data_IF_660628368262
#
_entry.id   IF_660628368262
#
_cell.length_a   1.000
_cell.length_b   1.000
_cell.length_c   1.000
_cell.angle_alpha   90.00
_cell.angle_beta   90.00
_cell.angle_gamma   90.00
#
_symmetry.space_group_name_H-M   'P 1'
#
loop_
_entity.id
_entity.type
_entity.pdbx_description
1 polymer ?
#
# COMPACT_ATOMS: atom_id res chain seq x y z
N UNK A 1 -7.16 23.25 6.08
CA UNK A 1 -6.37 23.83 4.41
C UNK A 1 -7.54 24.76 3.67
N UNK A 2 -8.62 24.52 4.07
CA UNK A 2 -9.72 25.17 3.21
C UNK A 2 -10.09 26.08 2.99
N UNK A 3 -9.52 27.03 3.98
CA UNK A 3 -9.98 28.65 4.59
C UNK A 3 -9.52 29.51 3.83
N UNK A 4 -8.18 29.61 3.12
CA UNK A 4 -7.76 29.94 1.72
C UNK A 4 -8.00 30.28 0.60
N UNK A 5 -8.94 30.95 0.15
CA UNK A 5 -9.00 31.17 -1.30
C UNK A 5 -8.21 30.99 -2.50
N UNK A 6 -6.12 31.08 -1.90
CA UNK A 6 -5.30 31.19 -3.02
C UNK A 6 -5.39 29.93 -2.87
N UNK A 7 -5.77 28.61 -1.87
CA UNK A 7 -4.92 27.06 -1.60
C UNK A 7 -6.39 26.43 -2.28
N UNK A 8 -7.49 26.92 -2.72
CA UNK A 8 -8.23 26.09 -3.47
C UNK A 8 -7.92 25.83 -4.94
N UNK A 9 -8.55 24.84 -5.36
CA UNK A 9 -8.16 24.19 -6.99
C UNK A 9 -9.35 25.10 -7.81
N UNK A 10 -8.75 25.31 -8.53
CA UNK A 10 -9.22 26.20 -9.36
C UNK A 10 -10.46 25.57 -10.30
N UNK A 11 -11.78 25.69 -10.43
CA UNK A 11 -12.30 24.85 -11.95
C UNK A 11 -11.85 25.32 -12.92
N UNK A 12 -11.50 26.36 -13.14
CA UNK A 12 -11.19 27.20 -14.73
C UNK A 12 -9.88 26.38 -15.29
N UNK A 13 -9.07 26.10 -13.86
CA UNK A 13 -7.85 25.96 -14.55
C UNK A 13 -7.21 24.36 -14.54
N UNK A 14 -8.35 23.18 -14.12
CA UNK A 14 -7.77 22.28 -13.60
C UNK A 14 -6.45 22.05 -13.18
N UNK A 15 -6.69 22.76 -11.66
CA UNK A 15 -5.56 22.53 -10.65
C UNK A 15 -5.22 23.71 -9.71
N UNK A 16 -3.73 24.03 -9.29
CA UNK A 16 -3.66 25.19 -8.23
C UNK A 16 -3.56 26.57 -9.13
N UNK A 17 -3.59 27.32 -8.46
CA UNK A 17 -2.09 28.88 -8.76
C UNK A 17 -0.93 27.88 -8.96
N UNK A 18 -0.56 27.69 -9.71
CA UNK A 18 1.08 27.45 -9.77
C UNK A 18 2.03 28.44 -8.86
N UNK A 19 1.45 29.85 -8.67
CA UNK A 19 2.14 31.09 -8.37
C UNK A 19 2.65 31.07 -6.78
N UNK A 20 1.26 30.06 -5.84
CA UNK A 20 0.95 29.65 -4.53
C UNK A 20 1.41 28.74 -4.20
N UNK A 21 0.94 27.34 -5.12
CA UNK A 21 0.87 25.69 -4.86
C UNK A 21 1.58 25.14 -6.39
N UNK A 22 2.50 24.33 -5.68
CA UNK A 22 3.31 23.20 -7.18
C UNK A 22 3.10 22.08 -6.01
N UNK A 23 1.97 21.43 -7.54
CA UNK A 23 1.75 20.13 -6.87
C UNK A 23 2.62 19.01 -7.89
N UNK A 24 3.61 18.02 -7.11
CA UNK A 24 4.19 16.90 -7.96
C UNK A 24 3.12 16.00 -8.11
N UNK A 25 3.24 15.74 -9.45
CA UNK A 25 2.37 15.01 -9.49
C UNK A 25 3.25 13.65 -10.08
N UNK A 26 4.69 13.31 -10.29
CA UNK A 26 5.03 11.94 -10.69
C UNK A 26 5.60 11.46 -9.33
N UNK A 27 5.12 10.21 -9.60
CA UNK A 27 5.39 8.80 -8.64
C UNK A 27 6.30 7.73 -9.11
N UNK A 28 7.71 8.02 -8.39
CA UNK A 28 8.68 7.34 -9.11
C UNK A 28 8.83 6.13 -8.04
N UNK A 29 7.95 5.98 -6.69
CA UNK A 29 7.97 4.67 -6.19
C UNK A 29 7.31 3.57 -6.37
N UNK A 30 5.59 3.85 -6.81
CA UNK A 30 4.85 2.43 -6.24
C UNK A 30 4.69 2.32 -8.12
N UNK A 31 4.06 0.71 -7.81
CA UNK A 31 4.05 0.55 -8.86
C UNK A 31 2.18 0.65 -9.35
N UNK A 32 2.14 0.68 -10.61
CA UNK A 32 0.70 1.50 -10.73
C UNK A 32 -0.44 0.58 -10.03
N UNK A 33 -0.68 -0.72 -9.94
CA UNK A 33 -1.72 -1.16 -8.94
C UNK A 33 -1.72 -0.41 -8.06
N UNK A 34 -0.65 0.00 -6.81
CA UNK A 34 -0.31 0.35 -5.60
C UNK A 34 -1.14 1.65 -5.91
N UNK A 35 -0.76 2.28 -7.03
CA UNK A 35 -1.16 4.09 -7.07
C UNK A 35 -2.41 4.19 -7.35
N UNK A 36 -2.88 3.23 -8.04
CA UNK A 36 -4.45 3.67 -8.98
C UNK A 36 -5.16 3.86 -7.66
N UNK A 37 -5.55 3.18 -6.49
CA UNK A 37 -6.48 3.48 -5.65
C UNK A 37 -6.31 4.74 -4.64
N UNK A 38 -5.17 5.05 -4.01
CA UNK A 38 -4.51 6.49 -3.88
C UNK A 38 -4.79 7.92 -4.40
N UNK A 39 -4.91 7.67 -6.06
CA UNK A 39 -4.46 8.27 -7.03
C UNK A 39 -5.97 9.14 -6.93
N UNK A 40 -6.87 8.37 -7.47
CA UNK A 40 -8.53 8.17 -7.40
C UNK A 40 -9.11 9.01 -6.02
N UNK A 41 -8.94 8.60 -4.99
CA UNK A 41 -9.66 8.92 -3.66
C UNK A 41 -9.11 10.16 -3.19
N UNK A 42 -7.68 10.27 -3.64
CA UNK A 42 -7.37 11.85 -2.55
C UNK A 42 -6.15 12.46 -3.52
N UNK A 43 -6.31 12.16 -4.83
CA UNK A 43 -5.53 13.18 -5.79
C UNK A 43 -5.78 13.45 -7.33
N UNK A 44 -7.62 13.64 -7.24
CA UNK A 44 -7.89 13.34 -8.10
C UNK A 44 -7.47 13.01 -9.72
N UNK A 45 -7.27 11.66 -9.44
CA UNK A 45 -6.48 11.23 -10.43
C UNK A 45 -5.56 11.48 -10.84
N UNK A 46 -4.60 12.77 -10.34
CA UNK A 46 -3.72 13.85 -11.07
C UNK A 46 -1.98 13.05 -10.84
N UNK A 47 -1.83 11.87 -10.18
CA UNK A 47 -0.86 11.29 -10.19
C UNK A 47 -0.29 10.69 -11.28
N UNK A 48 0.83 10.45 -11.71
CA UNK A 48 1.72 9.77 -13.11
C UNK A 48 2.17 9.24 -12.60
N UNK A 49 2.48 7.99 -13.26
CA UNK A 49 3.37 6.82 -12.71
C UNK A 49 4.72 6.62 -13.25
N UNK A 50 5.76 7.05 -12.30
CA UNK A 50 7.25 7.38 -13.07
C UNK A 50 7.82 6.42 -12.76
N UNK A 51 7.32 4.85 -12.03
CA UNK A 51 8.43 3.81 -11.21
C UNK A 51 9.43 3.69 -12.48
N UNK A 52 10.71 2.83 -11.92
CA UNK A 52 11.47 2.31 -12.83
C UNK A 52 11.08 1.11 -13.08
N UNK A 53 11.77 0.10 -13.87
CA UNK A 53 11.35 -1.25 -14.54
C UNK A 53 11.54 -1.72 -13.08
N UNK A 54 12.56 -2.00 -12.25
CA UNK A 54 12.62 -2.44 -10.85
C UNK A 54 11.66 -2.63 -10.36
N UNK A 55 10.04 -1.83 -10.10
CA UNK A 55 9.05 -1.74 -9.25
C UNK A 55 8.10 -2.50 -10.71
N UNK A 56 7.86 -2.36 -11.95
CA UNK A 56 7.17 -2.55 -12.60
C UNK A 56 7.50 -3.94 -13.13
N UNK A 57 8.30 -4.61 -12.86
CA UNK A 57 8.66 -5.84 -13.53
C UNK A 57 9.38 -6.34 -12.05
N UNK A 58 9.09 -6.56 -11.45
CA UNK A 58 9.54 -6.82 -9.59
C UNK A 58 9.01 -8.73 -9.80
N UNK A 59 9.93 -9.70 -9.60
CA UNK A 59 9.73 -10.80 -9.69
C UNK A 59 8.30 -11.35 -9.06
N UNK A 60 8.15 -10.71 -7.82
CA UNK A 60 6.68 -11.21 -6.95
C UNK A 60 5.72 -11.24 -7.65
N UNK A 61 5.31 -10.23 -9.02
CA UNK A 61 4.31 -10.00 -9.96
C UNK A 61 3.91 -11.09 -10.36
N UNK A 62 5.25 -12.06 -10.36
CA UNK A 62 4.75 -13.40 -11.70
C UNK A 62 4.40 -14.47 -10.31
N UNK A 63 4.34 -14.25 -9.33
CA UNK A 63 4.40 -15.47 -8.59
C UNK A 63 3.11 -15.21 -8.03
N UNK A 64 2.07 -16.17 -7.67
CA UNK A 64 1.22 -16.11 -7.58
C UNK A 64 1.45 -17.01 -6.27
N UNK A 65 1.21 -16.12 -4.84
CA UNK A 65 1.57 -16.30 -3.80
C UNK A 65 0.14 -17.01 -2.96
N UNK A 66 -0.67 -16.70 -3.61
CA UNK A 66 -2.28 -17.81 -3.11
C UNK A 66 -2.67 -18.79 -4.28
N UNK A 67 -1.58 -19.52 -4.48
CA UNK A 67 -2.03 -20.88 -5.40
C UNK A 67 -3.40 -20.74 -6.02
N UNK A 68 -3.41 -19.19 -7.26
CA UNK A 68 -4.45 -19.27 -7.76
C UNK A 68 -3.74 -19.20 -8.71
N UNK A 69 -4.53 -19.55 -10.27
CA UNK A 69 -4.69 -19.50 -11.75
C UNK A 69 -3.78 -18.12 -12.57
N UNK A 70 -4.12 -17.19 -11.56
CA UNK A 70 -4.35 -15.83 -12.03
C UNK A 70 -2.84 -15.32 -12.23
N UNK A 71 -2.11 -14.73 -13.27
CA UNK A 71 -0.52 -14.04 -12.72
C UNK A 71 -1.29 -12.85 -11.74
N UNK A 72 0.38 -12.66 -10.35
CA UNK A 72 0.03 -11.72 -9.24
C UNK A 72 -0.65 -10.08 -9.56
N UNK A 73 -0.70 -9.60 -8.39
CA UNK A 73 -0.76 -8.13 -8.72
C UNK A 73 0.09 -7.61 -7.41
N UNK A 74 0.62 -6.32 -7.68
CA UNK A 74 1.44 -5.64 -6.58
C UNK A 74 0.47 -5.64 -4.89
N UNK A 75 -1.12 -5.74 -5.46
CA UNK A 75 -1.65 -5.32 -4.11
C UNK A 75 -2.61 -6.51 -4.05
N UNK A 76 -2.37 -6.78 -2.86
CA UNK A 76 -3.59 -8.44 -2.56
C UNK A 76 -4.06 -8.03 -1.34
N UNK A 77 -5.60 -8.80 -0.99
CA UNK A 77 -6.23 -7.87 0.20
C UNK A 77 -6.54 -9.81 0.49
N UNK A 78 -6.37 -10.17 1.66
CA UNK A 78 -6.40 -10.98 2.58
C UNK A 78 -7.65 -11.45 3.25
N UNK A 79 -8.87 -11.90 2.89
CA UNK A 79 -9.69 -11.46 4.07
C UNK A 79 -9.62 -12.69 5.85
N UNK A 80 -9.01 -12.26 6.42
CA UNK A 80 -9.30 -13.19 7.99
C UNK A 80 -10.45 -13.03 8.85
N UNK A 81 -11.26 -14.43 8.78
CA UNK A 81 -12.14 -14.46 9.63
C UNK A 81 -11.72 -14.79 11.47
N UNK A 82 -11.77 -13.75 11.81
CA UNK A 82 -11.17 -13.41 12.96
C UNK A 82 -11.51 -12.60 14.29
N UNK A 83 -11.23 -12.46 15.77
CA UNK A 83 -12.12 -11.53 16.39
C UNK A 83 -10.81 -10.54 16.93
N UNK A 84 -10.92 -9.08 17.35
CA UNK A 84 -10.81 -8.91 17.82
C UNK A 84 -10.62 -8.47 19.49
N UNK A 85 -9.67 -8.47 19.87
CA UNK A 85 -8.94 -8.59 21.57
C UNK A 85 -8.54 -7.58 22.26
N UNK A 86 -8.47 -7.78 23.47
CA UNK A 86 -7.87 -7.01 24.51
C UNK A 86 -7.63 -6.86 25.47
N UNK A 87 -6.36 -6.30 26.19
CA UNK A 87 -5.91 -6.43 27.31
C UNK A 87 -6.33 -5.78 28.51
N UNK A 88 -7.21 -6.19 29.00
CA UNK A 88 -8.36 -5.40 30.30
C UNK A 88 -8.74 -4.33 29.96
N UNK A 89 -8.00 -3.06 30.42
CA UNK A 89 -8.63 -1.55 30.12
C UNK A 89 -7.26 -0.69 29.01
N UNK A 90 -6.54 -1.39 28.39
CA UNK A 90 -5.79 -0.80 27.02
C UNK A 90 -6.85 -0.31 26.04
N UNK A 91 -6.52 0.93 25.47
CA UNK A 91 -7.44 1.33 24.31
C UNK A 91 -6.66 0.55 22.72
N UNK A 92 -5.54 -0.47 23.38
CA UNK A 92 -4.78 -1.11 22.07
C UNK A 92 -5.91 -2.43 21.39
N UNK A 93 -6.22 -2.84 20.70
CA UNK A 93 -6.67 -3.80 20.08
C UNK A 93 -5.70 -5.00 19.74
N UNK A 94 -6.10 -5.86 19.16
CA UNK A 94 -5.06 -7.10 18.74
C UNK A 94 -5.60 -8.23 18.44
N UNK A 95 -5.31 -8.85 16.70
CA UNK A 95 -6.18 -9.92 16.65
C UNK A 95 -4.98 -11.60 16.16
N UNK A 96 -5.13 -11.82 16.76
CA UNK A 96 -4.27 -13.31 16.80
C UNK A 96 -4.14 -14.25 15.22
N UNK A 97 -5.40 -13.82 14.95
CA UNK A 97 -6.09 -14.53 13.75
C UNK A 97 -5.56 -14.29 12.16
N UNK A 98 -4.83 -12.58 12.40
CA UNK A 98 -4.28 -12.06 11.47
C UNK A 98 -2.40 -11.91 11.89
N UNK A 99 -2.52 -11.82 13.00
CA UNK A 99 -0.92 -12.20 13.54
C UNK A 99 -0.42 -13.77 12.75
N UNK A 100 -1.61 -15.12 12.99
CA UNK A 100 -1.10 -16.15 12.46
C UNK A 100 -0.82 -15.93 10.39
N UNK A 101 -1.91 -15.23 10.01
CA UNK A 101 -1.49 -15.00 8.90
C UNK A 101 -0.48 -14.37 8.34
N UNK A 102 -0.02 -13.31 8.96
CA UNK A 102 0.98 -12.50 8.64
C UNK A 102 1.95 -13.17 8.76
N UNK A 103 2.41 -14.46 9.89
CA UNK A 103 3.71 -14.77 10.00
C UNK A 103 3.61 -16.12 9.08
N UNK A 104 2.50 -16.32 8.51
CA UNK A 104 2.43 -17.41 7.18
C UNK A 104 3.00 -16.80 5.82
N UNK A 105 2.81 -15.53 5.41
CA UNK A 105 3.43 -14.67 4.44
C UNK A 105 4.79 -14.38 5.15
N UNK A 106 5.30 -14.53 6.07
CA UNK A 106 6.08 -13.81 6.69
C UNK A 106 7.45 -14.90 5.87
N UNK A 107 6.89 -16.89 6.20
CA UNK A 107 8.25 -18.07 6.16
C UNK A 107 7.47 -18.20 4.61
N UNK A 108 6.42 -17.65 3.44
CA UNK A 108 6.58 -17.85 2.50
C UNK A 108 7.43 -16.59 1.93
N UNK A 109 7.24 -15.70 1.92
CA UNK A 109 8.21 -14.38 1.41
C UNK A 109 9.92 -14.77 1.89
N UNK A 110 10.27 -15.04 3.30
CA UNK A 110 11.49 -15.65 3.54
C UNK A 110 11.95 -16.82 3.25
N UNK A 111 11.19 -17.92 3.30
CA UNK A 111 11.52 -19.00 3.55
C UNK A 111 12.21 -19.55 2.22
N UNK A 112 12.93 -21.00 2.18
CA UNK A 112 13.90 -21.82 1.11
C UNK A 112 13.07 -22.13 0.65
N UNK A 113 11.85 -22.45 0.45
CA UNK A 113 11.09 -22.65 -0.40
C UNK A 113 10.34 -21.39 -1.53
N UNK A 114 10.49 -20.31 -0.82
CA UNK A 114 10.30 -19.05 -1.98
C UNK A 114 10.69 -19.08 -3.07
N UNK A 115 9.85 -18.48 -4.11
CA UNK A 115 10.04 -18.83 -5.58
C UNK A 115 11.00 -17.46 -5.76
N UNK A 116 10.46 -16.38 -5.17
CA UNK A 116 11.65 -15.04 -4.97
C UNK A 116 12.52 -14.83 -3.49
N UNK A 117 13.16 -14.64 -3.94
CA UNK A 117 14.12 -14.58 -2.23
C UNK A 117 13.81 -12.84 -1.72
N UNK A 118 12.98 -12.99 -1.04
CA UNK A 118 12.84 -11.65 0.09
C UNK A 118 13.49 -11.46 0.79
N UNK A 119 14.38 -10.01 0.86
CA UNK A 119 15.28 -9.84 2.03
C UNK A 119 14.20 -9.52 3.24
N UNK A 120 15.12 -9.56 4.60
CA UNK A 120 14.17 -8.94 5.86
C UNK A 120 13.68 -7.68 6.22
N UNK A 121 15.21 -6.66 4.60
CA UNK A 121 14.93 -5.53 4.98
C UNK A 121 14.07 -4.78 3.83
N UNK A 122 13.52 -5.86 2.86
CA UNK A 122 12.76 -5.13 1.95
C UNK A 122 11.15 -5.14 2.73
N UNK A 123 11.05 -5.85 3.90
CA UNK A 123 9.67 -6.17 4.79
C UNK A 123 9.24 -4.77 5.79
N UNK A 124 8.23 -4.32 5.48
CA UNK A 124 7.47 -3.95 6.60
C UNK A 124 6.29 -4.59 6.75
N UNK A 125 5.94 -4.36 8.10
CA UNK A 125 4.36 -4.66 8.62
C UNK A 125 4.08 -3.21 9.79
N UNK A 126 2.99 -3.31 9.29
CA UNK A 126 2.20 -1.84 9.55
C UNK A 126 0.92 -2.02 10.53
N UNK A 127 0.69 -1.66 11.80
CA UNK A 127 -0.69 -2.07 12.33
C UNK A 127 -1.18 -0.35 12.81
N UNK A 128 -2.49 -0.13 12.74
CA UNK A 128 -2.91 0.75 13.39
C UNK A 128 -2.62 0.92 15.09
N UNK A 129 -2.78 -0.01 15.50
CA UNK A 129 -2.76 -0.09 17.34
C UNK A 129 -1.71 -0.57 17.75
N UNK A 130 -0.71 0.02 18.35
CA UNK A 130 0.71 -0.11 19.13
C UNK A 130 0.42 -1.95 19.45
N UNK A 131 -0.63 -2.11 19.90
CA UNK A 131 -0.62 -3.76 20.68
C UNK A 131 -0.42 -4.77 19.37
N UNK A 132 -0.56 -4.48 18.32
CA UNK A 132 -0.71 -5.54 17.04
C UNK A 132 0.89 -5.66 16.62
#
# INVERSE_FOLDING_TARGET
MSTCELYKRNAEEDGYDNRFITKLIQNFRSHPDILYLPNELFYDGDLIDKCGPEVRQDPLLSTSLLSSKKPGRAVLFHGVIGYDQREGKSPSHFNTYEVGQVMWYMNLLLGSEARVAVKQSEIGIIAPYIRQ
#
